data_IF_100130652313
#
_entry.id   IF_100130652313
#
_cell.length_a   1.000
_cell.length_b   1.000
_cell.length_c   1.000
_cell.angle_alpha   90.00
_cell.angle_beta   90.00
_cell.angle_gamma   90.00
#
_symmetry.space_group_name_H-M   'P 1'
#
loop_
_entity.id
_entity.type
_entity.pdbx_description
1 polymer ?
#
# COMPACT_ATOMS: atom_id res chain seq x y z
N UNK A 1 -39.76 3.84 -1.25
CA UNK A 1 -38.74 3.56 0.07
C UNK A 1 -37.21 4.23 0.23
N UNK A 2 -37.10 5.48 1.15
CA UNK A 2 -35.91 5.57 1.12
C UNK A 2 -34.96 4.49 1.22
N UNK A 3 -33.50 3.99 0.04
CA UNK A 3 -32.55 3.32 0.42
C UNK A 3 -31.83 3.30 1.51
N UNK A 4 -31.55 1.87 1.94
CA UNK A 4 -30.89 1.89 3.45
C UNK A 4 -29.43 1.94 3.38
N UNK A 5 -28.29 2.66 3.48
CA UNK A 5 -27.15 2.65 3.64
C UNK A 5 -25.83 1.59 3.49
N UNK A 6 -26.79 -0.05 3.90
CA UNK A 6 -26.19 -1.51 3.51
C UNK A 6 -26.87 -1.35 1.90
N UNK A 7 -27.90 -1.12 1.44
CA UNK A 7 -28.25 -1.24 0.21
C UNK A 7 -27.61 -0.38 -0.84
N UNK A 8 -27.18 0.65 -0.40
CA UNK A 8 -26.07 1.59 -1.25
C UNK A 8 -25.29 1.40 -1.60
N UNK A 9 -24.46 0.70 -0.57
CA UNK A 9 -22.78 0.06 -0.72
C UNK A 9 -23.03 -1.16 -1.69
N UNK A 10 -23.91 -1.88 -1.15
CA UNK A 10 -24.05 -3.14 -2.29
C UNK A 10 -24.26 -2.74 -3.41
N UNK A 11 -25.37 -1.84 -4.02
CA UNK A 11 -25.38 -1.11 -5.20
C UNK A 11 -23.93 -0.30 -5.96
N UNK A 12 -23.36 0.32 -5.24
CA UNK A 12 -22.01 1.27 -5.27
C UNK A 12 -21.04 0.13 -5.81
N UNK A 13 -21.16 -0.85 -5.05
CA UNK A 13 -19.58 -1.36 -5.62
C UNK A 13 -20.05 -2.26 -6.85
N UNK A 14 -21.82 -3.12 -6.78
CA UNK A 14 -22.03 -3.46 -8.04
C UNK A 14 -21.52 -2.50 -9.67
N UNK A 15 -22.06 -1.15 -9.24
CA UNK A 15 -21.53 -0.11 -10.32
C UNK A 15 -20.55 0.32 -10.69
N UNK A 16 -19.41 -0.22 -9.41
CA UNK A 16 -17.63 0.39 -9.63
C UNK A 16 -17.08 -0.98 -9.85
N UNK A 17 -18.00 -2.01 -9.96
CA UNK A 17 -17.10 -3.15 -10.70
C UNK A 17 -16.51 -2.53 -11.80
N UNK A 18 -17.03 -2.82 -12.78
CA UNK A 18 -16.51 -2.45 -14.32
C UNK A 18 -14.69 -1.08 -14.54
N UNK A 19 -15.50 -0.64 -13.38
CA UNK A 19 -13.77 0.69 -12.74
C UNK A 19 -13.02 0.32 -12.59
N UNK A 20 -13.15 -0.66 -11.51
CA UNK A 20 -11.79 -1.73 -10.81
C UNK A 20 -11.37 -2.49 -11.68
N UNK A 21 -12.01 -2.76 -12.10
CA UNK A 21 -11.88 -3.90 -13.38
C UNK A 21 -10.53 -3.21 -14.34
N UNK A 22 -11.12 -1.53 -14.64
CA UNK A 22 -10.34 -0.71 -15.88
C UNK A 22 -9.10 -0.30 -14.89
N UNK A 23 -9.40 -0.23 -13.50
CA UNK A 23 -7.95 0.37 -12.78
C UNK A 23 -7.32 -0.77 -12.76
N UNK A 24 -7.41 -1.92 -12.28
CA UNK A 24 -6.34 -2.98 -12.16
C UNK A 24 -5.70 -3.37 -13.18
N UNK A 25 -6.24 -3.09 -14.92
CA UNK A 25 -5.66 -3.37 -15.75
C UNK A 25 -4.67 -2.07 -16.08
N UNK A 26 -4.34 -1.15 -15.58
CA UNK A 26 -3.03 -0.11 -15.29
C UNK A 26 -2.39 -1.11 -14.97
N UNK A 27 -1.12 -0.99 -15.29
CA UNK A 27 0.01 -1.64 -15.05
C UNK A 27 1.25 -0.87 -14.54
N UNK A 28 0.85 -0.05 -13.54
CA UNK A 28 1.12 1.30 -12.71
C UNK A 28 2.57 0.17 -11.76
N UNK A 29 3.33 -0.18 -12.55
CA UNK A 29 4.67 -0.73 -11.69
C UNK A 29 5.72 0.48 -11.66
N UNK A 30 5.70 1.40 -10.40
CA UNK A 30 6.60 2.30 -10.37
C UNK A 30 7.70 2.05 -10.50
N UNK A 31 8.64 0.65 -10.05
CA UNK A 31 9.99 0.72 -10.33
C UNK A 31 10.47 -0.01 -11.65
N UNK A 32 9.15 0.03 -12.74
CA UNK A 32 9.99 0.47 -14.37
C UNK A 32 8.99 1.62 -14.64
N UNK A 33 8.57 2.47 -14.17
CA UNK A 33 7.71 3.66 -15.10
C UNK A 33 6.96 3.44 -15.53
N UNK A 34 5.68 2.43 -15.55
CA UNK A 34 4.89 1.95 -16.61
C UNK A 34 3.45 2.75 -16.05
N UNK A 35 2.99 3.25 -16.79
CA UNK A 35 1.19 3.64 -16.81
C UNK A 35 1.21 4.74 -15.76
N UNK A 36 2.13 5.57 -15.65
CA UNK A 36 2.35 6.64 -14.01
C UNK A 36 0.83 7.41 -14.59
N UNK A 37 1.23 8.08 -16.17
CA UNK A 37 0.15 9.75 -16.44
C UNK A 37 -1.30 9.15 -16.83
N UNK A 38 -1.38 7.55 -17.02
CA UNK A 38 -2.60 7.23 -17.60
C UNK A 38 -3.33 6.99 -15.95
N UNK A 39 -3.02 6.32 -15.12
CA UNK A 39 -3.58 5.81 -14.30
C UNK A 39 -3.52 7.33 -13.55
N UNK A 40 -2.82 8.20 -13.15
CA UNK A 40 -3.21 9.79 -12.88
C UNK A 40 -4.50 9.88 -13.37
N UNK A 41 -4.47 10.46 -14.55
CA UNK A 41 -5.65 10.32 -15.22
C UNK A 41 -7.02 9.45 -15.09
N UNK A 42 -6.63 8.30 -14.82
CA UNK A 42 -7.81 7.38 -14.20
C UNK A 42 -8.39 8.17 -13.18
N UNK A 43 -7.60 8.31 -11.97
CA UNK A 43 -7.71 8.43 -10.94
C UNK A 43 -8.59 10.37 -10.66
N UNK A 44 -7.83 11.16 -11.54
CA UNK A 44 -8.67 12.22 -12.11
C UNK A 44 -10.39 12.16 -11.95
N UNK A 45 -10.22 11.07 -13.07
CA UNK A 45 -11.54 10.75 -13.45
C UNK A 45 -12.48 10.47 -12.36
N UNK A 46 -11.97 9.39 -11.57
CA UNK A 46 -13.02 8.82 -10.89
C UNK A 46 -13.07 9.28 -9.85
N UNK A 47 -12.45 10.38 -9.52
CA UNK A 47 -12.82 11.38 -8.03
C UNK A 47 -13.70 12.43 -8.57
N UNK A 48 -13.06 13.12 -9.68
CA UNK A 48 -14.37 14.40 -10.04
C UNK A 48 -15.80 13.30 -10.35
N UNK A 49 -15.94 11.89 -10.79
CA UNK A 49 -17.26 11.34 -11.09
C UNK A 49 -17.97 11.61 -9.27
N UNK A 50 -17.41 11.22 -8.08
CA UNK A 50 -17.99 11.21 -6.92
C UNK A 50 -18.04 13.29 -6.78
N UNK A 51 -17.98 13.91 -7.28
CA UNK A 51 -18.01 15.48 -7.16
C UNK A 51 -16.76 15.78 -6.03
N UNK A 52 -15.69 15.43 -6.17
CA UNK A 52 -14.28 15.53 -5.61
C UNK A 52 -13.43 16.89 -6.31
N UNK A 53 -13.03 17.58 -5.72
CA UNK A 53 -11.81 19.11 -6.16
C UNK A 53 -10.89 18.18 -6.18
N UNK A 54 -9.70 17.86 -7.18
CA UNK A 54 -8.75 17.15 -7.57
C UNK A 54 -7.70 18.06 -8.24
N UNK A 55 -6.22 18.16 -7.67
CA UNK A 55 -5.20 18.22 -7.57
C UNK A 55 -4.26 17.37 -7.71
N UNK A 56 -3.61 17.47 -8.52
CA UNK A 56 -2.03 16.79 -9.01
C UNK A 56 -1.25 17.63 -9.00
N UNK A 57 -0.22 16.96 -7.62
CA UNK A 57 0.98 17.81 -7.22
C UNK A 57 2.27 16.98 -7.89
N UNK A 58 3.01 17.70 -8.78
CA UNK A 58 4.46 16.96 -9.25
C UNK A 58 5.64 17.90 -8.82
N UNK A 59 5.86 18.94 -7.89
CA UNK A 59 6.27 19.55 -7.44
C UNK A 59 7.61 19.64 -6.68
N UNK A 60 7.26 18.12 -6.22
CA UNK A 60 9.05 17.44 -5.63
C UNK A 60 9.47 16.86 -6.92
N UNK A 61 10.86 17.10 -7.08
CA UNK A 61 11.40 16.98 -8.95
C UNK A 61 11.78 15.50 -8.31
N UNK A 62 11.33 14.47 -9.68
CA UNK A 62 11.98 13.30 -9.97
C UNK A 62 10.94 12.75 -9.21
N UNK A 63 9.94 12.68 -8.10
CA UNK A 63 8.62 11.93 -7.77
C UNK A 63 7.75 11.88 -8.96
N UNK A 64 6.79 10.55 -8.80
CA UNK A 64 5.94 10.70 -9.45
C UNK A 64 4.63 11.39 -8.73
N UNK A 65 3.53 11.42 -10.03
CA UNK A 65 2.99 12.26 -9.20
C UNK A 65 1.70 11.83 -7.96
N UNK A 66 1.66 12.93 -7.45
CA UNK A 66 0.27 12.66 -6.11
C UNK A 66 -0.71 13.23 -6.68
N UNK A 67 -1.58 12.17 -6.54
CA UNK A 67 -3.54 12.44 -6.69
C UNK A 67 -3.67 13.13 -5.34
N UNK A 68 -4.30 14.98 -5.18
CA UNK A 68 -4.80 14.80 -3.87
C UNK A 68 -6.12 15.36 -4.58
N UNK A 69 -7.31 14.67 -3.74
CA UNK A 69 -8.86 15.06 -3.99
C UNK A 69 -9.41 15.25 -2.35
N UNK A 70 -10.07 16.52 -2.95
CA UNK A 70 -10.97 16.82 -1.60
C UNK A 70 -12.39 16.95 -1.74
N UNK A 71 -13.83 16.26 -0.64
CA UNK A 71 -15.11 16.22 -0.91
C UNK A 71 -15.56 16.93 0.46
N UNK A 72 -16.14 17.87 -0.10
CA UNK A 72 -16.40 18.79 1.85
C UNK A 72 -17.77 18.05 2.37
N UNK A 73 -18.25 17.71 3.60
CA UNK A 73 -19.05 17.49 4.07
C UNK A 73 -20.60 18.09 3.82
N UNK A 74 -21.46 17.22 3.95
CA UNK A 74 -22.73 16.91 2.92
C UNK A 74 -23.62 17.69 4.08
N UNK A 75 -24.74 18.24 3.37
CA UNK A 75 -26.03 19.46 4.09
C UNK A 75 -25.84 18.70 6.10
N UNK A 76 -25.63 18.11 6.24
CA UNK A 76 -25.92 17.80 7.66
C UNK A 76 -24.53 17.35 8.34
N UNK A 77 -23.85 16.95 7.83
CA UNK A 77 -22.35 16.62 8.08
C UNK A 77 -21.39 17.85 8.90
N UNK A 78 -20.56 17.72 9.46
CA UNK A 78 -19.77 18.71 10.02
C UNK A 78 -18.71 19.08 9.66
N UNK A 79 -18.88 20.22 9.13
CA UNK A 79 -17.64 20.52 8.22
C UNK A 79 -16.74 21.00 8.78
N UNK A 80 -16.60 21.25 10.20
CA UNK A 80 -15.56 21.59 11.20
C UNK A 80 -14.48 20.26 11.38
N UNK A 81 -14.80 19.03 10.82
CA UNK A 81 -14.41 17.73 10.59
C UNK A 81 -13.58 17.13 9.50
N UNK A 82 -12.14 16.85 9.04
CA UNK A 82 -11.73 16.00 7.95
C UNK A 82 -11.26 14.76 8.65
N UNK A 83 -11.54 14.08 7.65
CA UNK A 83 -11.36 13.29 7.43
C UNK A 83 -9.82 12.53 6.10
N UNK A 84 -8.58 12.15 6.44
CA UNK A 84 -7.60 12.02 5.55
C UNK A 84 -7.53 10.32 5.23
N UNK A 85 -7.96 10.37 3.70
CA UNK A 85 -7.16 9.26 3.41
C UNK A 85 -5.49 8.96 2.93
N UNK A 86 -4.88 7.81 3.21
CA UNK A 86 -3.78 8.08 2.81
C UNK A 86 -3.89 6.39 1.62
N UNK A 87 -3.51 6.67 0.23
CA UNK A 87 -3.24 5.03 -0.98
C UNK A 87 -2.65 5.14 -1.32
N UNK A 88 -2.01 4.21 -2.40
CA UNK A 88 -1.05 4.39 -3.24
C UNK A 88 -1.20 3.88 -4.75
N UNK A 89 -1.39 3.98 -5.90
CA UNK A 89 -1.65 3.57 -6.84
C UNK A 89 -0.53 2.73 -8.05
N UNK A 90 0.42 2.59 -7.41
CA UNK A 90 1.74 1.75 -7.94
C UNK A 90 1.53 0.54 -7.29
N UNK A 91 1.95 -0.39 -7.96
CA UNK A 91 1.82 -1.92 -7.44
C UNK A 91 2.80 -2.71 -7.82
N UNK A 92 3.37 -3.56 -6.94
CA UNK A 92 4.84 -4.35 -7.26
C UNK A 92 4.49 -5.04 -8.51
N UNK A 93 5.40 -5.34 -9.48
CA UNK A 93 5.71 -6.38 -10.59
C UNK A 93 5.21 -7.79 -10.14
N UNK A 94 4.16 -8.00 -11.70
CA UNK A 94 3.73 -9.60 -11.42
C UNK A 94 4.71 -10.33 -11.88
N UNK A 95 5.97 -10.70 -11.64
CA UNK A 95 6.93 -11.90 -12.49
C UNK A 95 6.89 -12.46 -10.83
N UNK A 96 7.06 -13.62 -10.81
CA UNK A 96 7.12 -14.55 -12.39
C UNK A 96 6.04 -15.09 -12.78
N UNK A 97 5.52 -14.58 -14.52
CA UNK A 97 4.03 -14.34 -14.77
C UNK A 97 3.59 -16.24 -15.05
N UNK A 98 4.68 -17.13 -14.97
CA UNK A 98 3.98 -18.52 -15.25
C UNK A 98 3.88 -19.05 -14.12
N UNK A 99 3.67 -18.12 -12.92
CA UNK A 99 3.25 -18.80 -11.09
C UNK A 99 1.97 -17.78 -10.93
N UNK A 100 1.59 -17.59 -11.98
CA UNK A 100 0.07 -17.23 -12.07
C UNK A 100 -0.99 -17.86 -12.76
N UNK A 101 -2.12 -18.44 -12.25
CA UNK A 101 -3.12 -19.34 -13.44
C UNK A 101 -4.03 -18.00 -13.58
N UNK A 102 -4.27 -16.70 -13.37
CA UNK A 102 -4.93 -15.61 -14.10
C UNK A 102 -4.10 -14.73 -14.76
N UNK A 103 -4.56 -13.80 -15.41
CA UNK A 103 -3.59 -13.17 -15.83
C UNK A 103 -3.58 -11.76 -14.63
N UNK A 104 -2.04 -11.38 -14.45
CA UNK A 104 -1.97 -10.70 -13.10
C UNK A 104 -2.98 -9.80 -12.99
N UNK A 105 -2.67 -8.19 -14.39
CA UNK A 105 -3.67 -7.06 -14.21
C UNK A 105 -5.16 -7.25 -14.85
N UNK A 106 -6.04 -8.85 -15.14
CA UNK A 106 -7.23 -8.87 -15.49
C UNK A 106 -8.06 -9.41 -14.11
N UNK A 107 -8.78 -8.80 -13.80
CA UNK A 107 -9.83 -8.82 -12.91
C UNK A 107 -10.53 -9.94 -13.07
N UNK A 108 -10.25 -11.59 -12.32
CA UNK A 108 -10.85 -12.98 -12.47
C UNK A 108 -11.45 -13.18 -11.19
N UNK A 109 -12.31 -13.65 -10.88
CA UNK A 109 -13.20 -14.47 -10.07
C UNK A 109 -12.36 -15.84 -9.61
N UNK A 110 -12.14 -16.12 -8.38
CA UNK A 110 -11.91 -17.57 -8.32
C UNK A 110 -12.24 -18.00 -7.33
N UNK A 111 -12.76 -18.93 -7.05
CA UNK A 111 -13.40 -19.11 -5.57
C UNK A 111 -14.17 -18.24 -4.94
N UNK A 112 -15.02 -17.21 -5.53
CA UNK A 112 -15.53 -16.24 -4.75
C UNK A 112 -14.46 -14.94 -4.28
N UNK A 113 -13.35 -15.18 -4.57
CA UNK A 113 -12.55 -14.18 -4.62
C UNK A 113 -12.45 -13.74 -6.10
N UNK A 114 -11.70 -12.00 -5.85
CA UNK A 114 -11.45 -11.51 -6.84
C UNK A 114 -9.77 -11.49 -6.91
N UNK A 115 -9.33 -12.25 -7.91
CA UNK A 115 -7.58 -11.90 -8.25
C UNK A 115 -7.27 -10.95 -9.13
N UNK A 116 -6.33 -10.37 -9.01
CA UNK A 116 -5.41 -9.32 -9.61
C UNK A 116 -4.34 -9.03 -9.39
N UNK A 117 -3.51 -8.35 -9.37
CA UNK A 117 -2.56 -7.45 -9.09
C UNK A 117 -2.93 -6.00 -8.56
N UNK A 118 -2.91 -5.65 -7.42
CA UNK A 118 -2.75 -4.54 -7.29
C UNK A 118 -4.79 -4.24 -6.63
N UNK A 119 -5.48 -5.92 -6.33
CA UNK A 119 -6.40 -5.63 -6.22
C UNK A 119 -6.54 -5.84 -4.43
N UNK A 120 -5.63 -5.84 -3.40
CA UNK A 120 -5.60 -5.67 -1.84
C UNK A 120 -4.72 -4.81 -1.91
N UNK A 121 -3.78 -4.45 -2.73
CA UNK A 121 -2.84 -3.59 -2.44
C UNK A 121 -2.18 -2.61 -3.47
N UNK A 122 -2.97 -1.18 -3.88
CA UNK A 122 -4.19 -1.19 -2.70
C UNK A 122 -5.16 -0.38 -3.66
N UNK A 123 -5.18 -1.16 -5.30
CA UNK A 123 -6.12 -0.25 -5.94
C UNK A 123 -7.84 -0.89 -5.32
N UNK A 124 -8.12 -2.27 -5.07
CA UNK A 124 -8.91 -2.19 -4.78
C UNK A 124 -9.45 -1.50 -2.95
N UNK A 125 -8.93 -0.90 -2.23
CA UNK A 125 -9.26 -0.57 -1.22
C UNK A 125 -10.14 0.72 -1.74
N UNK A 126 -9.01 1.53 -2.46
CA UNK A 126 -9.17 3.11 -2.64
C UNK A 126 -10.15 3.09 -3.68
N UNK A 127 -11.12 2.14 -4.52
CA UNK A 127 -12.30 1.99 -5.20
C UNK A 127 -13.48 1.43 -3.98
N UNK A 128 -13.10 0.59 -3.24
CA UNK A 128 -13.70 0.25 -2.06
C UNK A 128 -14.56 1.87 -1.17
N UNK A 129 -13.49 2.61 -0.87
CA UNK A 129 -13.88 4.38 -0.60
C UNK A 129 -14.41 5.29 -1.66
N UNK A 130 -13.75 4.86 -2.75
CA UNK A 130 -15.43 5.31 -3.40
C UNK A 130 -16.34 4.98 -3.82
N UNK A 131 -16.42 4.26 -3.57
CA UNK A 131 -17.74 3.38 -3.29
C UNK A 131 -18.79 3.55 -2.36
N UNK A 132 -17.91 3.62 -1.37
CA UNK A 132 -18.58 4.27 0.46
C UNK A 132 -19.29 5.98 0.32
N UNK A 133 -18.82 6.66 -0.87
CA UNK A 133 -18.77 8.20 -0.80
C UNK A 133 -19.68 7.89 -1.26
N UNK A 134 -20.33 7.37 -2.78
CA UNK A 134 -21.43 7.21 -3.65
C UNK A 134 -22.22 7.01 -2.53
N UNK A 135 -22.63 5.25 -2.17
CA UNK A 135 -23.53 5.09 -0.80
C UNK A 135 -23.96 6.67 0.17
N UNK A 136 -22.52 6.86 0.60
CA UNK A 136 -23.38 7.72 1.65
C UNK A 136 -24.29 9.22 1.29
N UNK A 137 -23.45 9.52 -0.33
CA UNK A 137 -23.96 10.60 -1.03
C UNK A 137 -25.17 10.26 -1.52
N UNK A 138 -25.49 9.04 -1.70
CA UNK A 138 -27.23 8.61 -2.04
C UNK A 138 -28.26 8.67 -1.09
N UNK A 139 -27.70 8.69 0.39
CA UNK A 139 -28.66 8.10 1.69
C UNK A 139 -28.18 9.28 2.34
N UNK A 140 -27.51 9.62 3.22
CA UNK A 140 -27.46 10.53 4.32
C UNK A 140 -26.16 11.86 3.90
N UNK A 141 -25.66 11.53 2.78
CA UNK A 141 -24.58 13.09 2.60
C UNK A 141 -23.30 12.48 3.39
N UNK A 142 -22.28 13.04 3.16
CA UNK A 142 -21.14 12.83 3.75
C UNK A 142 -21.00 13.20 5.32
N UNK A 143 -20.70 12.61 6.31
CA UNK A 143 -20.30 12.88 7.77
C UNK A 143 -20.21 14.14 8.42
N UNK A 144 -18.51 14.44 7.26
CA UNK A 144 -17.23 14.88 7.41
C UNK A 144 -16.52 15.36 6.06
N UNK A 145 -15.91 16.38 6.13
CA UNK A 145 -14.74 16.65 5.08
C UNK A 145 -14.23 15.41 4.85
N UNK A 146 -13.99 15.03 3.76
CA UNK A 146 -12.95 13.94 3.12
C UNK A 146 -12.18 14.76 2.40
N UNK A 147 -10.60 13.78 2.19
CA UNK A 147 -9.79 14.36 1.72
C UNK A 147 -9.23 13.06 1.70
N UNK A 148 -8.46 13.38 0.31
CA UNK A 148 -7.22 11.54 -0.26
C UNK A 148 -6.13 12.33 -0.51
N UNK A 149 -4.79 11.68 -0.38
CA UNK A 149 -3.51 11.53 -0.92
C UNK A 149 -3.48 10.64 -1.64
N UNK A 150 -3.25 10.08 -2.59
CA UNK A 150 -2.87 8.83 -3.28
C UNK A 150 -1.17 9.11 -3.83
N UNK A 151 -0.78 8.38 -3.93
CA UNK A 151 0.75 8.60 -4.14
C UNK A 151 0.90 7.19 -5.35
N UNK A 152 2.09 7.31 -5.99
CA UNK A 152 2.88 6.30 -6.81
C UNK A 152 4.03 5.69 -6.64
N UNK A 153 4.21 5.84 -5.38
CA UNK A 153 6.01 5.18 -5.19
C UNK A 153 5.97 4.62 -4.18
N UNK A 154 4.78 4.09 -3.46
CA UNK A 154 4.75 3.32 -1.74
C UNK A 154 5.93 1.64 -2.14
N UNK A 155 5.63 1.41 -3.44
CA UNK A 155 6.33 -0.31 -3.47
C UNK A 155 7.80 0.33 -3.76
N UNK A 156 7.90 1.50 -4.07
CA UNK A 156 9.77 1.57 -4.03
C UNK A 156 9.99 2.28 -3.33
N UNK A 157 9.40 2.49 -1.52
CA UNK A 157 9.56 2.77 -0.46
C UNK A 157 9.82 4.54 -0.17
N UNK A 158 8.42 5.23 -0.73
CA UNK A 158 7.82 6.52 -0.91
C UNK A 158 8.92 7.26 -1.06
N UNK A 159 10.07 7.58 -1.72
CA UNK A 159 11.26 8.38 -1.51
C UNK A 159 11.18 9.72 -1.55
N UNK A 160 9.88 10.34 -2.10
CA UNK A 160 9.39 11.70 -2.43
C UNK A 160 8.54 11.84 -1.42
N UNK A 161 7.74 11.07 -0.08
CA UNK A 161 6.29 11.37 0.42
C UNK A 161 7.03 12.33 1.44
N UNK A 162 8.06 12.55 1.97
CA UNK A 162 8.42 13.37 3.42
C UNK A 162 8.64 14.80 2.42
N UNK A 163 9.45 14.64 1.38
CA UNK A 163 9.24 16.69 1.02
C UNK A 163 7.61 16.97 0.67
N UNK A 164 7.37 15.61 -0.27
CA UNK A 164 5.50 15.98 -0.64
C UNK A 164 4.59 16.62 0.63
N UNK A 165 4.91 15.70 1.80
CA UNK A 165 4.21 16.42 2.85
C UNK A 165 4.77 17.26 3.81
N UNK A 166 5.58 17.55 4.02
CA UNK A 166 6.43 19.18 4.18
C UNK A 166 6.14 19.94 3.18
N UNK A 167 6.06 20.50 2.21
CA UNK A 167 5.27 21.15 1.10
C UNK A 167 3.85 21.36 0.95
N UNK A 168 3.09 19.87 1.20
CA UNK A 168 1.44 20.19 1.05
C UNK A 168 1.00 19.98 2.62
N UNK A 169 1.41 20.61 3.50
CA UNK A 169 1.00 20.34 5.41
C UNK A 169 0.12 20.64 5.21
N UNK A 170 -0.06 22.14 4.97
CA UNK A 170 -1.83 23.08 4.93
C UNK A 170 -2.52 22.26 4.32
N UNK A 171 -2.44 21.39 3.00
CA UNK A 171 -3.71 20.98 2.21
C UNK A 171 -4.20 19.63 3.00
N UNK A 172 -3.14 18.92 3.80
CA UNK A 172 -2.62 17.96 4.02
C UNK A 172 -3.20 17.87 5.25
N UNK A 173 -3.84 18.87 6.01
CA UNK A 173 -3.58 18.81 7.27
C UNK A 173 -5.66 18.08 8.20
N UNK A 174 -5.86 17.49 8.38
CA UNK A 174 -7.10 16.50 9.10
C UNK A 174 -7.35 16.38 10.83
N UNK A 175 -8.27 15.90 11.15
CA UNK A 175 -8.25 15.45 12.17
C UNK A 175 -7.86 14.11 12.63
N UNK A 176 -8.13 13.34 11.80
CA UNK A 176 -7.93 11.40 11.47
C UNK A 176 -7.38 11.38 10.06
N UNK A 177 -6.14 10.47 9.97
CA UNK A 177 -5.57 10.03 9.10
C UNK A 177 -5.57 8.42 9.08
N UNK A 178 -6.85 7.89 8.01
CA UNK A 178 -6.70 6.50 7.99
C UNK A 178 -5.59 5.95 6.51
N UNK A 179 -4.58 5.43 6.95
CA UNK A 179 -3.58 4.49 6.11
C UNK A 179 -4.35 3.43 4.76
N UNK A 180 -3.44 3.33 3.98
CA UNK A 180 -4.15 2.51 3.18
C UNK A 180 -4.39 0.48 3.18
N UNK A 181 -4.71 0.40 4.61
CA UNK A 181 -4.60 -1.11 4.55
C UNK A 181 -6.04 -1.40 5.82
N UNK A 182 -6.53 -2.42 6.11
CA UNK A 182 -7.36 -3.10 7.18
C UNK A 182 -7.79 -4.40 6.91
N UNK A 183 -7.74 -5.19 7.74
CA UNK A 183 -7.83 -6.73 7.82
C UNK A 183 -8.51 -7.37 7.95
N UNK A 184 -9.00 -8.90 7.62
CA UNK A 184 -8.96 -10.07 8.48
C UNK A 184 -8.17 -10.86 8.98
N UNK A 185 -8.32 -11.19 10.07
CA UNK A 185 -7.80 -12.61 10.34
C UNK A 185 -8.12 -13.98 9.45
N UNK A 186 -7.62 -15.08 10.01
CA UNK A 186 -8.03 -16.50 8.95
C UNK A 186 -9.44 -16.57 10.07
N UNK A 187 -9.98 -16.43 11.04
CA UNK A 187 -11.28 -16.44 11.62
C UNK A 187 -12.39 -15.38 11.42
N UNK A 188 -12.07 -14.37 10.10
CA UNK A 188 -13.21 -13.27 9.53
C UNK A 188 -13.18 -12.01 10.70
N UNK A 189 -12.38 -12.09 11.76
CA UNK A 189 -12.44 -11.08 12.39
C UNK A 189 -11.79 -9.71 12.07
N UNK A 190 -12.19 -8.99 12.00
CA UNK A 190 -11.27 -7.55 11.79
C UNK A 190 -10.38 -7.05 12.34
N UNK A 191 -9.34 -6.31 11.88
CA UNK A 191 -7.92 -6.31 12.82
C UNK A 191 -8.09 -4.46 12.54
N UNK A 192 -7.67 -4.15 13.35
CA UNK A 192 -7.30 -2.73 13.24
C UNK A 192 -5.89 -2.31 13.60
N UNK A 193 -5.39 -1.92 12.74
CA UNK A 193 -3.16 -1.70 12.78
C UNK A 193 -3.17 -0.39 13.47
N UNK A 194 -2.54 -0.27 14.68
CA UNK A 194 -1.99 0.76 15.36
C UNK A 194 -0.82 1.15 14.97
N UNK A 195 -0.05 0.67 14.29
CA UNK A 195 1.47 0.27 14.29
C UNK A 195 1.93 -0.56 13.27
N UNK A 196 3.13 -0.24 12.73
CA UNK A 196 3.91 -1.06 11.63
C UNK A 196 4.95 -0.83 12.21
N UNK A 197 6.38 -1.63 11.22
CA UNK A 197 7.49 -2.00 11.66
C UNK A 197 8.32 -0.59 10.53
N UNK A 198 9.50 -0.67 10.89
CA UNK A 198 10.33 0.44 9.74
C UNK A 198 10.96 -0.91 9.38
N UNK A 199 11.67 -0.38 8.31
CA UNK A 199 12.04 -1.71 7.05
C UNK A 199 13.59 -0.33 6.93
N UNK A 200 14.31 -1.29 6.55
CA UNK A 200 15.94 -0.88 6.02
C UNK A 200 16.78 -2.29 5.06
N UNK A 201 16.69 -1.66 4.08
CA UNK A 201 17.26 -2.68 3.07
C UNK A 201 18.84 -2.68 3.05
N UNK A 202 19.57 -3.75 2.99
CA UNK A 202 20.93 -3.34 2.52
C UNK A 202 21.37 -4.46 1.20
N UNK A 203 22.07 -4.02 0.24
CA UNK A 203 22.47 -4.19 -0.85
C UNK A 203 24.29 -5.39 -0.55
N UNK A 204 25.05 -6.48 -0.39
CA UNK A 204 26.13 -6.88 0.13
C UNK A 204 26.65 -7.26 -0.96
N UNK A 205 27.54 -6.76 -1.44
CA UNK A 205 28.75 -7.05 -2.94
C UNK A 205 29.91 -7.86 -2.74
N UNK A 206 30.32 -8.49 -2.95
CA UNK A 206 31.57 -8.94 -3.19
C UNK A 206 31.88 -9.41 -4.13
N UNK A 207 33.16 -8.91 -4.67
CA UNK A 207 34.07 -9.55 -6.21
C UNK A 207 35.21 -10.24 -5.31
N UNK A 208 35.58 -11.17 -6.00
CA UNK A 208 36.63 -12.03 -5.95
C UNK A 208 37.47 -12.27 -7.04
N UNK A 209 36.89 -12.15 -8.19
CA UNK A 209 37.95 -12.07 -9.35
C UNK A 209 37.33 -11.08 -10.54
N UNK A 210 38.13 -10.56 -11.68
CA UNK A 210 37.89 -10.09 -12.92
C UNK A 210 36.59 -10.34 -13.31
N UNK A 211 36.27 -11.52 -13.99
CA UNK A 211 35.34 -12.68 -14.77
C UNK A 211 35.18 -13.77 -13.77
N UNK A 212 34.31 -14.58 -14.44
CA UNK A 212 34.19 -15.60 -13.81
C UNK A 212 35.10 -17.01 -14.33
N UNK A 213 35.36 -17.59 -12.98
CA UNK A 213 36.86 -18.85 -13.38
C UNK A 213 36.11 -19.94 -13.26
N UNK A 214 36.63 -21.02 -14.25
CA UNK A 214 36.42 -22.68 -14.22
C UNK A 214 36.52 -23.26 -12.81
N UNK A 215 35.55 -23.71 -12.27
CA UNK A 215 34.83 -23.99 -11.21
C UNK A 215 36.11 -25.16 -10.22
N UNK A 216 36.76 -25.63 -11.01
CA UNK A 216 37.69 -26.44 -10.65
C UNK A 216 39.28 -25.86 -10.09
N UNK A 217 38.84 -24.44 -10.66
CA UNK A 217 40.20 -23.15 -9.66
C UNK A 217 39.70 -23.09 -8.28
N UNK A 218 38.42 -23.51 -7.67
CA UNK A 218 38.21 -23.19 -6.66
C UNK A 218 39.08 -23.36 -5.20
N UNK A 219 40.20 -24.54 -5.57
CA UNK A 219 41.01 -24.93 -4.45
C UNK A 219 42.07 -24.03 -4.36
N UNK A 220 42.24 -23.06 -4.69
CA UNK A 220 42.98 -21.60 -4.70
C UNK A 220 42.51 -20.28 -4.89
N UNK A 221 41.79 -20.44 -5.60
CA UNK A 221 40.66 -18.94 -5.82
C UNK A 221 39.73 -18.94 -4.85
N UNK A 222 39.57 -17.73 -3.95
CA UNK A 222 38.68 -17.03 -3.69
C UNK A 222 37.23 -17.22 -3.94
N UNK A 223 35.96 -17.67 -3.83
CA UNK A 223 34.81 -17.88 -4.44
C UNK A 223 33.69 -16.89 -3.49
N UNK A 224 33.19 -15.39 -4.68
CA UNK A 224 32.73 -14.52 -3.66
C UNK A 224 31.04 -15.03 -2.90
N UNK A 225 30.44 -16.29 -3.51
CA UNK A 225 29.13 -16.81 -3.31
C UNK A 225 29.47 -17.67 -1.66
N UNK A 226 30.73 -18.42 -1.99
CA UNK A 226 30.97 -18.93 -0.30
C UNK A 226 31.38 -17.54 0.04
N UNK A 227 31.84 -16.36 0.28
CA UNK A 227 32.22 -15.60 1.06
C UNK A 227 30.72 -14.62 1.70
N UNK A 228 29.63 -14.25 0.47
CA UNK A 228 28.35 -13.74 0.64
C UNK A 228 27.10 -14.83 1.54
N UNK A 229 27.47 -16.11 1.13
CA UNK A 229 26.77 -17.19 2.50
C UNK A 229 27.42 -17.34 4.23
N UNK A 230 28.58 -17.10 3.88
CA UNK A 230 29.10 -17.18 5.52
C UNK A 230 28.81 -15.49 6.07
N UNK A 231 28.60 -14.14 5.28
CA UNK A 231 28.39 -13.16 5.60
C UNK A 231 26.69 -12.87 6.13
N UNK A 232 26.37 -13.35 5.55
CA UNK A 232 24.35 -13.66 5.63
C UNK A 232 24.42 -14.88 6.79
N UNK A 233 24.41 -15.69 7.00
CA UNK A 233 25.17 -16.60 8.26
C UNK A 233 25.85 -16.12 9.24
N UNK A 234 26.21 -15.04 9.52
CA UNK A 234 26.93 -14.21 10.21
C UNK A 234 25.94 -13.26 10.83
N UNK A 235 24.60 -13.22 10.40
CA UNK A 235 23.88 -12.16 10.71
C UNK A 235 22.47 -12.49 11.39
N UNK A 236 22.57 -13.66 11.81
CA UNK A 236 21.14 -14.46 12.42
C UNK A 236 21.82 -15.93 13.12
N UNK A 237 21.40 -15.90 14.23
CA UNK A 237 21.85 -17.00 15.13
C UNK A 237 20.69 -18.21 14.35
N UNK A 238 20.96 -19.60 14.89
CA UNK A 238 20.29 -20.39 14.91
C UNK A 238 18.29 -20.64 15.25
N UNK A 239 18.42 -19.71 16.18
CA UNK A 239 16.90 -19.26 16.93
C UNK A 239 16.23 -17.94 16.42
N UNK A 240 16.68 -17.30 15.10
CA UNK A 240 16.57 -16.19 14.39
C UNK A 240 16.91 -15.06 14.86
N UNK A 241 17.46 -15.19 15.80
CA UNK A 241 18.14 -13.79 16.70
C UNK A 241 18.80 -12.94 16.15
N UNK A 242 19.01 -11.96 15.60
CA UNK A 242 19.29 -10.96 15.12
C UNK A 242 20.88 -10.73 15.76
N UNK A 243 22.20 -11.16 15.26
CA UNK A 243 23.60 -11.18 15.78
C UNK A 243 24.33 -9.79 15.31
N UNK A 244 24.27 -8.88 14.96
CA UNK A 244 24.53 -7.66 14.25
C UNK A 244 24.61 -6.55 16.11
N UNK A 245 26.01 -6.24 16.49
CA UNK A 245 26.27 -5.60 17.64
C UNK A 245 25.21 -4.74 17.74
N UNK A 246 24.89 -4.23 19.08
CA UNK A 246 23.93 -2.97 19.04
C UNK A 246 22.34 -3.08 18.33
N UNK A 247 22.05 -4.09 17.64
CA UNK A 247 20.77 -4.22 17.21
C UNK A 247 19.66 -4.08 18.30
N UNK A 248 19.82 -4.62 19.44
CA UNK A 248 18.74 -4.93 20.66
C UNK A 248 18.97 -3.58 21.65
N UNK A 249 19.59 -2.73 21.23
CA UNK A 249 20.05 -1.46 22.20
C UNK A 249 19.03 -0.73 22.30
N UNK A 250 18.25 -0.64 21.44
CA UNK A 250 17.33 0.86 21.51
C UNK A 250 15.91 0.11 21.63
N UNK A 251 15.94 -1.47 21.45
CA UNK A 251 14.36 -2.12 21.60
C UNK A 251 13.87 -2.28 22.95
N UNK A 252 12.47 -1.17 22.74
CA UNK A 252 11.50 -0.83 24.31
C UNK A 252 11.10 -2.73 24.36
N UNK A 253 11.74 -2.92 25.90
CA UNK A 253 10.49 -3.67 26.55
C UNK A 253 9.38 -4.21 26.40
N UNK A 254 8.63 -4.37 26.56
CA UNK A 254 6.85 -4.72 26.73
C UNK A 254 6.62 -4.32 27.97
N UNK A 255 5.42 -3.58 28.21
CA UNK A 255 4.87 -3.61 29.50
C UNK A 255 4.08 -4.08 29.24
N UNK A 256 3.31 -4.42 30.87
CA UNK A 256 2.96 -5.80 31.19
C UNK A 256 1.84 -5.58 30.82
N UNK A 257 1.00 -4.73 30.17
CA UNK A 257 -0.16 -4.58 29.60
C UNK A 257 -0.46 -4.94 27.86
N UNK A 258 1.21 -4.77 26.95
CA UNK A 258 1.30 -5.16 25.84
C UNK A 258 1.67 -6.44 26.18
N UNK A 259 2.65 -7.25 27.47
CA UNK A 259 2.70 -8.61 27.13
C UNK A 259 1.08 -9.37 27.44
N UNK A 260 0.20 -8.67 28.01
CA UNK A 260 -1.04 -9.66 28.42
C UNK A 260 -1.66 -9.49 27.34
N UNK A 261 -2.04 -8.09 26.33
CA UNK A 261 -2.44 -8.22 25.01
C UNK A 261 -1.50 -9.18 23.88
N UNK A 262 -0.69 -9.48 23.69
CA UNK A 262 0.35 -10.11 23.36
C UNK A 262 -0.03 -11.64 23.31
N UNK A 263 -0.30 -12.07 24.65
CA UNK A 263 -0.12 -13.48 25.08
C UNK A 263 -1.60 -13.47 24.69
N UNK A 264 -2.77 -13.10 24.58
CA UNK A 264 -3.95 -13.04 24.14
C UNK A 264 -4.43 -13.21 22.93
N UNK A 265 -3.85 -12.66 21.88
CA UNK A 265 -3.98 -12.39 20.51
C UNK A 265 -3.84 -14.27 19.73
N UNK A 266 -4.54 -14.82 18.76
CA UNK A 266 -4.92 -15.91 18.79
C UNK A 266 -3.67 -16.64 17.62
N UNK A 267 -2.52 -16.03 18.11
CA UNK A 267 -1.29 -16.93 17.15
C UNK A 267 -1.54 -18.42 17.83
N UNK A 268 -1.63 -19.31 17.20
CA UNK A 268 -1.00 -20.92 16.90
C UNK A 268 0.25 -21.05 16.71
#
# INVERSE_FOLDING_TARGET
MTMTLKQAVEQALVADHDRLAAYLKLETVSAQHREIDETVDFLEQAFKSVGATVTVWRDVAGSHPFVFATLPAGPTGNADKTLLFYNHYDVQPPEPLDEWQTAPFDLTEVDGKYVARGISDDKGELMSRLSAVKALQATSGLPCNLKFVVEGEEEIGSPHIAPMVQQHAAELAADVIVWETGGKDADENFDITCGVKGIMSFELRVKTAEKDLHSSLAAYADNAAWRLTRALASLRGPDNRVLVEGFYDDVRALTAEEQRATAALPFN
#
